data_IF_455250570629
#
_entry.id   IF_455250570629
#
_cell.length_a   1.000
_cell.length_b   1.000
_cell.length_c   1.000
_cell.angle_alpha   90.00
_cell.angle_beta   90.00
_cell.angle_gamma   90.00
#
_symmetry.space_group_name_H-M   'P 1'
#
loop_
_entity.id
_entity.type
_entity.pdbx_description
1 polymer ?
#
# COMPACT_ATOMS: atom_id res chain seq x y z
N UNK A 1 -22.22 -12.29 -4.39
CA UNK A 1 -20.73 -12.69 -4.23
C UNK A 1 -20.54 -14.05 -3.11
N UNK A 2 -20.26 -15.36 -3.16
CA UNK A 2 -20.09 -16.61 -1.84
C UNK A 2 -19.22 -15.22 -0.93
N UNK A 3 -19.64 -14.85 0.04
CA UNK A 3 -19.13 -13.60 0.95
C UNK A 3 -18.25 -14.49 1.76
N UNK A 4 -18.69 -15.87 2.35
CA UNK A 4 -18.18 -16.92 3.76
C UNK A 4 -16.81 -17.88 3.40
N UNK A 5 -16.89 -18.43 1.66
CA UNK A 5 -15.56 -18.49 0.87
C UNK A 5 -14.30 -17.17 0.85
N UNK A 6 -14.71 -16.11 0.58
CA UNK A 6 -14.02 -15.00 0.01
C UNK A 6 -13.52 -14.75 1.36
N UNK A 7 -14.02 -14.95 2.24
CA UNK A 7 -13.43 -14.26 3.98
C UNK A 7 -12.44 -15.09 4.47
N UNK A 8 -12.69 -16.97 4.37
CA UNK A 8 -11.61 -17.32 4.78
C UNK A 8 -10.06 -17.76 3.85
N UNK A 9 -10.45 -17.43 2.19
CA UNK A 9 -9.46 -17.37 1.70
C UNK A 9 -8.40 -16.16 1.39
N UNK A 10 -8.88 -14.86 2.43
CA UNK A 10 -8.48 -14.02 1.86
C UNK A 10 -7.78 -13.79 3.77
N UNK A 11 -8.67 -14.04 4.52
CA UNK A 11 -7.84 -14.68 6.08
C UNK A 11 -6.44 -15.57 5.91
N UNK A 12 -6.36 -16.42 5.21
CA UNK A 12 -5.56 -17.36 5.11
C UNK A 12 -4.53 -17.07 4.05
N UNK A 13 -4.43 -16.42 3.18
CA UNK A 13 -3.57 -16.03 1.98
C UNK A 13 -2.93 -15.15 2.25
N UNK A 14 -4.06 -13.76 2.44
CA UNK A 14 -2.74 -12.81 3.08
C UNK A 14 -1.89 -12.86 4.06
N UNK A 15 -1.68 -13.57 5.09
CA UNK A 15 -0.79 -13.61 5.48
C UNK A 15 0.26 -14.25 5.08
N UNK A 16 -0.16 -15.66 4.86
CA UNK A 16 0.98 -16.65 4.34
C UNK A 16 1.47 -16.33 3.05
N UNK A 17 1.00 -15.41 2.39
CA UNK A 17 1.87 -14.23 1.32
C UNK A 17 3.13 -13.67 2.31
N UNK A 18 2.02 -12.73 2.93
CA UNK A 18 3.70 -11.90 3.65
C UNK A 18 4.69 -12.56 4.39
N UNK A 19 4.23 -14.06 4.85
CA UNK A 19 5.00 -14.41 5.78
C UNK A 19 6.16 -15.17 4.28
N UNK A 20 5.54 -15.92 3.38
CA UNK A 20 6.79 -16.57 2.30
C UNK A 20 7.65 -14.88 1.41
N UNK A 21 7.00 -13.86 1.34
CA UNK A 21 7.86 -12.86 0.69
C UNK A 21 9.26 -12.37 2.27
N UNK A 22 8.96 -12.41 3.51
CA UNK A 22 9.38 -12.41 4.30
C UNK A 22 10.71 -13.77 4.40
N UNK A 23 10.25 -14.89 4.51
CA UNK A 23 11.16 -15.94 4.65
C UNK A 23 11.99 -15.67 3.21
N UNK A 24 11.47 -15.50 2.24
CA UNK A 24 12.52 -15.46 0.80
C UNK A 24 13.42 -14.15 0.65
N UNK A 25 13.09 -13.06 1.49
CA UNK A 25 14.09 -12.10 1.49
C UNK A 25 14.79 -12.34 2.63
N UNK A 26 14.85 -13.44 3.91
CA UNK A 26 15.59 -13.63 5.20
C UNK A 26 14.78 -12.60 6.25
N UNK A 27 13.81 -11.99 6.28
CA UNK A 27 13.15 -11.16 7.26
C UNK A 27 12.42 -11.85 7.80
N UNK A 28 12.26 -11.46 9.21
CA UNK A 28 11.34 -11.44 9.98
C UNK A 28 10.26 -10.46 9.99
N UNK A 29 9.22 -10.75 10.80
CA UNK A 29 8.17 -9.96 10.88
C UNK A 29 8.32 -8.97 11.58
N UNK A 30 8.97 -9.20 12.93
CA UNK A 30 9.49 -7.40 13.52
C UNK A 30 9.86 -6.32 12.54
N UNK A 31 10.46 -7.06 11.47
CA UNK A 31 11.34 -6.23 10.86
C UNK A 31 10.65 -5.50 10.12
N UNK A 32 9.38 -5.79 9.38
CA UNK A 32 8.22 -4.99 8.98
C UNK A 32 7.58 -3.58 9.91
N UNK A 33 8.34 -2.50 9.44
CA UNK A 33 7.02 -1.34 9.89
C UNK A 33 5.94 -1.39 9.50
N UNK A 34 5.15 -1.88 8.12
CA UNK A 34 4.26 -1.67 7.78
C UNK A 34 3.49 -2.78 6.76
N UNK A 35 2.28 -2.93 7.00
CA UNK A 35 1.73 -3.98 6.29
C UNK A 35 0.16 -3.06 5.90
N UNK A 36 0.49 -2.59 4.04
CA UNK A 36 -0.45 -2.36 3.03
C UNK A 36 -1.31 -3.57 2.90
N UNK A 37 -2.37 -3.58 3.46
CA UNK A 37 -3.86 -4.99 3.06
C UNK A 37 -4.64 -4.24 2.27
N UNK A 38 -4.94 -5.00 1.11
CA UNK A 38 -6.65 -4.96 0.21
C UNK A 38 -7.57 -4.55 1.42
N UNK A 39 -8.01 -3.29 1.46
CA UNK A 39 -9.22 -3.13 2.06
C UNK A 39 -10.71 -3.67 1.27
N UNK A 40 -10.83 -4.27 1.55
CA UNK A 40 -12.20 -5.35 1.43
C UNK A 40 -13.04 -5.65 2.38
N UNK A 41 -13.09 -5.40 3.58
CA UNK A 41 -13.81 -5.14 4.63
C UNK A 41 -12.92 -5.46 5.69
N UNK A 42 -13.39 -4.37 6.99
CA UNK A 42 -13.04 -4.41 8.21
C UNK A 42 -12.72 -6.21 9.07
N UNK A 43 -13.90 -6.96 8.79
CA UNK A 43 -13.91 -8.18 9.54
C UNK A 43 -12.51 -8.87 9.10
N UNK A 44 -12.09 -8.96 7.46
CA UNK A 44 -11.19 -9.98 6.88
C UNK A 44 -9.79 -8.98 7.43
N UNK A 45 -9.69 -7.57 7.50
CA UNK A 45 -8.39 -7.37 7.85
C UNK A 45 -7.68 -7.36 9.56
N UNK A 46 -9.17 -7.65 10.24
CA UNK A 46 -9.06 -7.98 11.66
C UNK A 46 -8.60 -9.43 11.67
N UNK A 47 -9.25 -10.71 10.81
CA UNK A 47 -8.92 -11.92 10.89
C UNK A 47 -7.38 -11.86 10.31
N UNK A 48 -6.86 -10.89 9.07
CA UNK A 48 -5.54 -11.02 8.77
C UNK A 48 -4.67 -10.47 10.22
N UNK A 49 -4.95 -9.68 10.63
CA UNK A 49 -4.60 -9.11 11.74
C UNK A 49 -3.77 -9.81 12.95
N UNK A 50 -4.75 -10.53 12.95
CA UNK A 50 -4.84 -11.67 14.45
C UNK A 50 -4.33 -12.98 13.92
N UNK A 51 -4.05 -13.08 12.30
CA UNK A 51 -3.65 -14.62 11.93
C UNK A 51 -1.61 -14.23 12.09
N UNK A 52 -1.70 -13.07 11.37
CA UNK A 52 -0.35 -11.98 11.33
C UNK A 52 0.68 -11.84 12.56
N UNK A 53 -0.36 -11.88 13.96
CA UNK A 53 0.34 -11.79 15.31
C UNK A 53 0.27 -9.88 15.41
N UNK A 54 -0.44 -9.17 14.64
CA UNK A 54 0.34 -7.81 14.20
C UNK A 54 -1.55 -6.66 14.49
N UNK A 55 -0.77 -5.99 14.91
CA UNK A 55 -1.87 -4.43 15.55
C UNK A 55 -2.35 -3.55 14.07
N UNK A 56 -3.26 -2.99 14.57
CA UNK A 56 -3.57 -1.42 13.75
C UNK A 56 -2.87 -0.42 13.47
N UNK A 57 -1.83 -0.45 14.31
CA UNK A 57 -0.50 0.71 13.95
C UNK A 57 0.12 0.04 12.92
N UNK A 58 0.71 -1.40 12.67
CA UNK A 58 1.48 -2.22 11.88
C UNK A 58 0.69 -2.56 10.55
N UNK A 59 -0.76 -2.82 10.71
CA UNK A 59 -1.16 -2.81 9.36
C UNK A 59 -2.64 -2.35 9.77
N UNK A 60 -2.54 -0.66 9.45
CA UNK A 60 -3.73 0.46 9.34
C UNK A 60 -5.05 0.04 8.19
N UNK A 61 -5.84 0.38 8.54
CA UNK A 61 -7.32 0.33 7.66
C UNK A 61 -7.70 2.06 7.71
N UNK A 62 -7.96 2.12 6.41
CA UNK A 62 -8.98 3.30 6.07
C UNK A 62 -10.04 2.49 4.94
N UNK A 63 -10.76 2.14 5.18
CA UNK A 63 -11.90 1.42 4.61
C UNK A 63 -13.05 2.10 5.18
N UNK A 64 -13.20 2.66 6.28
CA UNK A 64 -14.23 3.18 6.86
C UNK A 64 -14.62 4.52 6.13
N UNK A 65 -13.05 4.99 5.38
CA UNK A 65 -13.59 6.30 4.90
C UNK A 65 -13.50 5.85 3.03
N UNK A 66 -13.20 5.13 2.82
CA UNK A 66 -13.21 4.73 1.16
C UNK A 66 -13.41 3.67 1.01
N UNK A 67 -14.38 2.63 1.69
CA UNK A 67 -14.79 1.48 1.54
C UNK A 67 -13.72 0.37 0.45
N UNK A 68 -13.96 -0.38 -0.26
CA UNK A 68 -13.69 -1.61 -0.88
C UNK A 68 -13.41 -0.19 -2.20
N UNK A 69 -11.69 -0.10 -2.96
CA UNK A 69 -11.68 0.65 -4.13
C UNK A 69 -10.82 -0.67 -4.76
N UNK A 70 -11.15 -1.78 -4.89
CA UNK A 70 -10.19 -2.85 -5.83
C UNK A 70 -8.78 -2.77 -5.61
N UNK A 71 -8.34 -2.40 -6.77
CA UNK A 71 -6.44 -2.77 -6.80
C UNK A 71 -6.18 -1.10 -6.67
N UNK A 72 -6.93 0.01 -6.25
CA UNK A 72 -6.42 1.29 -5.95
C UNK A 72 -6.37 1.49 -4.41
N UNK A 73 -7.07 0.43 -3.40
CA UNK A 73 -6.80 0.35 -2.35
C UNK A 73 -5.76 0.49 -1.72
N UNK A 74 -4.43 -0.37 -2.34
CA UNK A 74 -3.11 -0.15 -2.05
C UNK A 74 -2.75 0.83 -2.22
N UNK A 75 -2.47 1.98 -3.12
CA UNK A 75 -1.36 3.42 -3.60
C UNK A 75 -2.61 4.34 -2.72
N UNK A 76 -3.68 4.23 -2.41
CA UNK A 76 -4.45 4.92 -1.92
C UNK A 76 -3.77 5.37 -0.22
N UNK A 77 -4.02 3.80 0.94
CA UNK A 77 -3.49 3.37 2.02
C UNK A 77 -1.99 4.13 2.14
N UNK A 78 -1.20 3.38 0.75
CA UNK A 78 0.37 3.84 1.24
C UNK A 78 0.54 5.31 0.99
N UNK A 79 -0.31 5.81 -0.25
CA UNK A 79 -0.43 7.54 -0.49
C UNK A 79 -0.64 8.35 1.31
N UNK A 80 -1.92 8.09 1.58
CA UNK A 80 -2.27 8.42 2.80
C UNK A 80 -1.09 7.75 4.16
N UNK A 81 -0.63 7.31 4.18
CA UNK A 81 0.66 6.26 5.79
C UNK A 81 1.75 7.71 4.77
N UNK A 82 1.89 7.99 3.39
CA UNK A 82 3.25 8.93 3.36
C UNK A 82 3.09 10.23 3.58
N UNK A 83 1.80 10.87 3.00
CA UNK A 83 0.94 12.25 3.76
C UNK A 83 1.42 12.12 5.33
N UNK A 84 1.18 11.17 6.30
CA UNK A 84 0.67 11.02 7.47
C UNK A 84 2.34 10.74 8.26
N UNK A 85 3.40 10.71 7.30
CA UNK A 85 4.77 10.60 8.04
C UNK A 85 5.54 9.21 8.02
N UNK A 86 4.08 8.04 7.89
CA UNK A 86 4.19 6.67 8.53
C UNK A 86 5.39 5.97 7.48
N UNK A 87 5.45 6.42 6.14
CA UNK A 87 6.02 6.26 5.46
C UNK A 87 7.27 6.64 5.41
N UNK A 88 8.49 7.05 5.53
CA UNK A 88 9.93 7.43 5.24
C UNK A 88 10.93 7.23 4.56
N UNK A 89 11.75 7.21 4.21
CA UNK A 89 13.11 6.28 3.27
C UNK A 89 13.50 5.38 4.02
N UNK A 90 13.53 4.73 4.03
CA UNK A 90 14.01 3.06 4.66
C UNK A 90 13.02 2.22 5.08
N UNK A 91 11.77 2.89 5.29
CA UNK A 91 10.77 2.00 5.71
C UNK A 91 10.39 0.64 5.20
N UNK A 92 10.19 -0.33 6.00
CA UNK A 92 10.21 -1.98 5.25
C UNK A 92 8.50 -1.98 5.34
N UNK A 93 8.08 -2.09 3.91
CA UNK A 93 6.50 -2.20 3.92
C UNK A 93 6.51 -3.67 3.21
N UNK A 94 5.52 -4.36 3.82
CA UNK A 94 4.64 -5.89 3.14
C UNK A 94 2.70 -5.08 2.66
N UNK A 95 3.40 -5.25 1.62
CA UNK A 95 1.89 -4.97 0.38
C UNK A 95 1.60 -6.25 0.16
N UNK A 96 -0.14 -6.16 0.66
CA UNK A 96 -0.84 -7.97 0.58
C UNK A 96 -1.70 -7.57 -0.11
N UNK A 97 -2.69 -8.54 -1.30
CA UNK A 97 -3.88 -8.89 -1.53
C UNK A 97 -4.33 -9.84 -1.89
N UNK A 98 -5.52 -10.10 -2.25
CA UNK A 98 -6.53 -11.23 -2.61
C UNK A 98 -7.55 -10.54 -3.28
N UNK A 99 -7.91 -11.16 -4.66
CA UNK A 99 -8.99 -10.94 -5.65
C UNK A 99 -9.82 -11.90 -6.18
N UNK A 100 -10.78 -11.40 -7.32
CA UNK A 100 -11.57 -11.97 -8.09
C UNK A 100 -10.33 -13.53 -8.84
N UNK A 101 -11.23 -14.54 -9.44
CA UNK A 101 -10.21 -15.52 -9.72
C UNK A 101 -9.14 -16.55 -8.92
N UNK A 102 -9.75 -16.31 -7.51
CA UNK A 102 -8.45 -16.87 -6.39
C UNK A 102 -6.73 -16.23 -6.80
N UNK A 103 -6.76 -15.55 -6.84
CA UNK A 103 -5.65 -14.31 -7.21
C UNK A 103 -5.16 -13.84 -5.93
N UNK A 104 -3.97 -14.11 -4.95
CA UNK A 104 -3.25 -13.37 -3.94
C UNK A 104 -1.76 -13.28 -4.27
N UNK A 105 -1.54 -12.44 -3.38
CA UNK A 105 0.26 -12.13 -3.26
C UNK A 105 0.45 -11.16 -2.26
N UNK A 106 2.02 -10.98 -2.02
CA UNK A 106 2.58 -10.03 -1.24
C UNK A 106 3.63 -9.42 -2.09
N UNK A 107 4.52 -8.48 -1.55
CA UNK A 107 5.55 -7.88 -2.09
C UNK A 107 5.85 -7.26 -0.74
N UNK A 108 7.74 -7.53 -0.65
CA UNK A 108 8.48 -7.14 -0.20
C UNK A 108 8.75 -5.75 -0.63
N UNK A 109 8.68 -4.70 0.02
CA UNK A 109 9.56 -2.92 -0.45
C UNK A 109 9.75 -2.46 0.90
N UNK A 110 10.87 -2.11 0.02
CA UNK A 110 11.61 -1.02 1.24
C UNK A 110 11.67 0.63 0.38
N UNK A 111 10.89 1.19 1.17
CA UNK A 111 10.67 2.75 0.98
C UNK A 111 12.50 3.02 0.60
N UNK A 112 13.04 3.96 -0.61
CA UNK A 112 14.21 4.17 -1.00
C UNK A 112 14.89 5.35 -0.13
N UNK A 113 16.09 5.25 0.44
CA UNK A 113 16.13 5.99 0.59
C UNK A 113 16.50 7.41 -0.47
N UNK A 114 16.18 8.42 0.09
CA UNK A 114 16.16 9.95 -0.64
C UNK A 114 17.49 9.89 -1.00
N UNK A 115 17.91 9.02 -2.97
CA UNK A 115 18.89 9.35 -3.57
C UNK A 115 19.08 10.87 -4.18
N UNK A 116 18.56 11.72 -3.74
CA UNK A 116 18.70 13.26 -4.64
C UNK A 116 18.27 13.13 -5.78
N UNK A 117 17.52 12.11 -6.47
CA UNK A 117 17.49 11.82 -7.77
C UNK A 117 15.87 12.03 -8.99
N UNK A 118 15.09 11.12 -7.90
CA UNK A 118 13.35 11.79 -8.56
C UNK A 118 12.58 12.35 -7.61
N UNK A 119 13.31 13.19 -6.49
CA UNK A 119 12.51 14.63 -5.97
C UNK A 119 12.98 15.84 -7.02
N UNK A 120 13.83 15.60 -7.80
CA UNK A 120 14.92 16.62 -8.70
C UNK A 120 13.93 16.39 -9.73
N UNK A 121 13.52 15.49 -10.51
CA UNK A 121 12.98 15.03 -11.62
C UNK A 121 11.40 15.66 -11.89
N UNK A 122 11.04 15.35 -10.40
CA UNK A 122 9.14 15.23 -9.87
C UNK A 122 9.26 17.20 -10.12
N UNK A 123 9.97 18.30 -9.56
CA UNK A 123 10.27 19.42 -9.40
C UNK A 123 10.70 19.78 -10.83
N UNK A 124 11.47 19.28 -11.99
CA UNK A 124 11.15 19.94 -12.91
C UNK A 124 10.52 19.57 -14.18
N UNK A 125 9.68 18.65 -13.77
CA UNK A 125 8.27 18.52 -14.56
C UNK A 125 7.26 19.25 -13.87
N UNK A 126 7.01 19.46 -12.87
CA UNK A 126 6.43 20.59 -12.23
C UNK A 126 6.73 21.77 -12.92
N UNK A 127 7.65 22.49 -12.85
CA UNK A 127 8.23 23.39 -13.18
C UNK A 127 7.53 23.82 -14.94
N UNK A 128 7.88 22.77 -15.61
CA UNK A 128 7.39 22.32 -16.84
C UNK A 128 5.92 22.81 -17.32
N UNK A 129 5.27 22.05 -16.84
CA UNK A 129 3.97 22.22 -16.41
C UNK A 129 3.04 23.62 -16.23
N UNK A 130 3.81 24.59 -15.47
CA UNK A 130 3.42 26.00 -15.21
C UNK A 130 4.08 27.19 -15.93
N UNK A 131 4.70 26.69 -16.38
CA UNK A 131 5.58 27.59 -17.74
C UNK A 131 4.88 27.64 -18.87
N UNK A 132 4.35 26.12 -19.40
CA UNK A 132 3.32 25.87 -19.93
C UNK A 132 2.10 26.53 -20.34
N UNK A 133 1.40 26.19 -19.11
CA UNK A 133 0.17 26.80 -18.69
C UNK A 133 0.15 28.59 -19.06
N UNK A 134 1.13 29.16 -18.20
CA UNK A 134 1.24 30.35 -18.37
C UNK A 134 1.59 31.24 -19.76
N UNK A 135 2.73 30.53 -20.86
CA UNK A 135 2.43 30.63 -21.96
C UNK A 135 1.42 30.39 -22.88
N UNK A 136 0.50 29.66 -22.40
CA UNK A 136 -0.75 29.36 -23.20
C UNK A 136 -1.80 30.49 -22.91
N UNK A 137 -2.19 31.01 -21.92
CA UNK A 137 -2.69 32.22 -21.58
C UNK A 137 -2.29 33.42 -22.01
N UNK A 138 -1.27 33.61 -22.52
CA UNK A 138 -0.81 34.79 -22.80
C UNK A 138 -1.03 34.70 -24.43
N UNK A 139 -0.95 33.85 -25.08
CA UNK A 139 -1.53 33.54 -27.02
C UNK A 139 -3.00 33.80 -26.64
N UNK A 140 -4.04 33.90 -25.82
CA UNK A 140 -5.51 33.91 -25.75
C UNK A 140 -6.39 35.46 -25.88
N UNK A 141 -5.04 36.34 -25.45
CA UNK A 141 -5.48 37.78 -25.15
C UNK A 141 -5.28 38.45 -26.36
#
# INVERSE_FOLDING_TARGET
>A
MNGGGLYRLAVETMPAAVQGVLEAAGCKLDDLDLVVAHQANDRILDGARRRLGVDETTMPSNIGHWGNTTAATLPILYHELRQKGRVVPGTLVAFTSFGAGAHWGAVLYREPQDTGTIAAAARADAGALEIAGAEAARRSA
#
